data_IF_076768391881
#
_entry.id   IF_076768391881
#
_cell.length_a   1.000
_cell.length_b   1.000
_cell.length_c   1.000
_cell.angle_alpha   90.00
_cell.angle_beta   90.00
_cell.angle_gamma   90.00
#
_symmetry.space_group_name_H-M   'P 1'
#
loop_
_entity.id
_entity.type
_entity.pdbx_description
1 polymer ?
#
# COMPACT_ATOMS: atom_id res chain seq x y z
N UNK A 1 21.78 2.09 -6.60
CA UNK A 1 21.34 2.03 -7.29
C UNK A 1 21.86 3.17 -8.50
N UNK A 2 20.44 4.19 -7.65
CA UNK A 2 20.78 5.96 -8.52
C UNK A 2 22.03 6.48 -7.94
N UNK A 3 22.37 5.95 -6.26
CA UNK A 3 23.64 6.28 -5.95
C UNK A 3 25.11 5.50 -6.82
N UNK A 4 24.62 4.73 -7.65
CA UNK A 4 26.00 4.03 -8.44
C UNK A 4 26.51 3.17 -7.64
N UNK A 5 25.70 2.46 -6.79
CA UNK A 5 26.18 1.20 -6.07
C UNK A 5 25.32 0.37 -6.59
N UNK A 6 26.22 -0.94 -7.16
CA UNK A 6 25.82 -2.26 -7.84
C UNK A 6 24.74 -3.04 -6.96
N UNK A 7 23.79 -3.53 -7.26
CA UNK A 7 22.84 -4.31 -6.57
C UNK A 7 23.12 -5.39 -5.56
N UNK A 8 24.57 -6.20 -6.69
CA UNK A 8 25.22 -6.99 -6.10
C UNK A 8 26.21 -7.29 -4.24
N UNK A 9 26.69 -5.64 -4.89
CA UNK A 9 27.64 -5.02 -3.60
C UNK A 9 26.43 -4.68 -2.37
N UNK A 10 25.19 -5.01 -2.43
CA UNK A 10 24.20 -4.85 -1.65
C UNK A 10 23.98 -5.95 -0.64
N UNK A 11 23.65 -5.80 0.53
CA UNK A 11 23.25 -6.90 1.64
C UNK A 11 21.88 -6.17 2.22
N UNK A 12 20.80 -7.21 1.31
CA UNK A 12 19.32 -6.82 1.53
C UNK A 12 18.30 -7.70 2.69
N UNK A 13 18.32 -7.40 3.66
CA UNK A 13 17.53 -7.84 4.91
C UNK A 13 16.02 -7.05 4.75
N UNK A 14 15.29 -8.54 4.11
CA UNK A 14 13.89 -7.98 4.07
C UNK A 14 12.93 -8.56 5.43
N UNK A 15 11.82 -7.44 5.68
CA UNK A 15 11.45 -7.54 6.85
C UNK A 15 10.41 -8.36 7.00
N UNK A 16 9.48 -9.15 5.58
CA UNK A 16 9.29 -10.78 5.77
C UNK A 16 9.93 -11.64 6.07
N UNK A 17 11.39 -11.64 5.85
CA UNK A 17 12.51 -12.66 6.30
C UNK A 17 12.46 -12.79 7.62
N UNK A 18 12.57 -11.74 8.27
CA UNK A 18 12.81 -11.24 10.27
C UNK A 18 11.62 -11.50 10.79
N UNK A 19 10.32 -12.06 10.21
CA UNK A 19 9.47 -12.42 10.71
C UNK A 19 8.39 -11.07 11.31
N UNK A 20 9.28 -9.54 10.94
CA UNK A 20 8.59 -8.76 10.74
C UNK A 20 7.13 -7.25 9.46
N UNK A 21 7.08 -8.80 8.84
CA UNK A 21 6.58 -7.66 7.62
C UNK A 21 5.08 -7.42 8.47
N UNK A 22 5.01 -5.98 8.02
CA UNK A 22 3.98 -4.96 8.36
C UNK A 22 3.11 -4.71 7.31
N UNK A 23 1.96 -4.38 7.18
CA UNK A 23 1.23 -3.16 6.29
C UNK A 23 1.66 -1.96 6.46
N UNK A 24 2.13 -1.04 5.39
CA UNK A 24 2.71 0.20 5.33
C UNK A 24 1.52 1.43 4.81
N UNK A 25 1.05 1.04 3.93
CA UNK A 25 0.19 2.04 3.24
C UNK A 25 -1.52 1.45 3.38
N UNK A 26 -2.59 2.32 3.45
CA UNK A 26 -3.87 2.15 3.25
C UNK A 26 -4.91 2.82 2.96
N UNK A 27 -6.07 2.69 2.49
CA UNK A 27 -7.02 3.21 2.96
C UNK A 27 -7.71 3.85 4.04
N UNK A 28 -7.45 4.93 4.26
CA UNK A 28 -7.99 5.39 5.72
C UNK A 28 -9.47 6.22 5.83
N UNK A 29 -10.66 6.31 6.24
CA UNK A 29 -11.56 6.98 6.07
C UNK A 29 -11.77 7.33 7.87
N UNK A 30 -12.95 8.66 7.89
CA UNK A 30 -13.69 8.29 9.50
C UNK A 30 -14.57 7.61 9.52
N UNK A 31 -14.89 7.28 10.63
CA UNK A 31 -15.64 5.65 11.02
C UNK A 31 -17.05 6.80 11.15
N UNK A 32 -17.19 7.68 11.28
CA UNK A 32 -19.47 8.80 10.78
C UNK A 32 -18.93 8.79 9.32
N UNK A 33 -17.75 8.51 8.70
CA UNK A 33 -18.34 8.66 6.89
C UNK A 33 -18.44 7.31 6.44
N UNK A 34 -18.67 5.72 7.55
CA UNK A 34 -19.38 4.48 6.86
C UNK A 34 -20.89 4.67 7.68
N UNK A 35 -21.39 5.93 8.11
CA UNK A 35 -22.93 5.74 8.59
C UNK A 35 -23.67 6.43 7.28
N UNK A 36 -22.82 7.75 6.16
CA UNK A 36 -23.86 7.63 5.11
C UNK A 36 -23.34 6.57 3.98
N UNK A 37 -24.21 5.90 3.60
CA UNK A 37 -24.57 5.43 2.19
C UNK A 37 -23.99 5.56 1.16
N UNK A 38 -24.59 6.75 0.79
CA UNK A 38 -24.22 7.13 -0.34
C UNK A 38 -22.36 7.38 -0.43
N UNK A 39 -22.05 7.82 1.16
CA UNK A 39 -20.46 7.86 1.09
C UNK A 39 -20.01 6.45 0.52
N UNK A 40 -20.35 5.57 1.42
CA UNK A 40 -19.99 4.11 1.43
C UNK A 40 -19.97 3.63 -0.10
N UNK A 41 -20.63 4.14 -0.47
CA UNK A 41 -21.27 3.53 -2.28
C UNK A 41 -19.78 4.39 -3.02
N UNK A 42 -19.52 5.19 -2.75
CA UNK A 42 -18.16 6.33 -3.38
C UNK A 42 -17.29 5.68 -3.10
N UNK A 43 -16.81 5.57 -2.43
CA UNK A 43 -15.69 4.76 -1.22
C UNK A 43 -15.21 3.01 -2.16
N UNK A 44 -16.18 2.70 -1.92
CA UNK A 44 -16.10 1.71 -3.13
C UNK A 44 -16.14 1.70 -4.49
N UNK A 45 -16.77 2.45 -5.42
CA UNK A 45 -16.39 2.91 -6.72
C UNK A 45 -14.88 3.52 -6.98
N UNK A 46 -14.47 4.47 -5.49
CA UNK A 46 -13.22 4.84 -5.49
C UNK A 46 -11.67 3.62 -5.67
N UNK A 47 -12.48 2.34 -4.44
CA UNK A 47 -11.44 1.39 -4.17
C UNK A 47 -11.27 0.42 -5.96
N UNK A 48 -12.42 0.38 -6.32
CA UNK A 48 -12.83 -0.67 -7.61
C UNK A 48 -11.72 -0.06 -8.70
N UNK A 49 -12.18 1.61 -8.91
CA UNK A 49 -11.09 2.48 -9.67
C UNK A 49 -9.89 2.41 -9.45
N UNK A 50 -9.11 2.20 -8.47
CA UNK A 50 -7.39 2.11 -7.92
C UNK A 50 -7.16 0.99 -8.63
N UNK A 51 -8.09 -0.27 -8.25
CA UNK A 51 -7.90 -1.62 -8.73
C UNK A 51 -7.87 -1.53 -10.12
N UNK A 52 -8.47 -1.09 -11.00
CA UNK A 52 -8.48 -1.10 -12.66
C UNK A 52 -7.18 -0.46 -12.48
N UNK A 53 -6.79 0.88 -11.90
CA UNK A 53 -5.66 1.50 -12.27
C UNK A 53 -4.48 0.57 -12.19
N UNK A 54 -4.14 0.18 -10.54
CA UNK A 54 -3.21 -0.74 -10.71
C UNK A 54 -3.13 -2.03 -11.81
N UNK A 55 -4.02 -2.59 -12.60
CA UNK A 55 -4.39 -3.52 -13.19
C UNK A 55 -3.62 -3.22 -14.54
N UNK A 56 -4.35 -2.00 -14.93
CA UNK A 56 -3.52 -1.03 -15.93
C UNK A 56 -2.44 -0.64 -15.86
N UNK A 57 -1.43 -0.14 -14.76
CA UNK A 57 -0.32 -0.16 -14.38
C UNK A 57 0.24 -1.29 -15.00
N UNK A 58 -0.19 -2.48 -14.25
CA UNK A 58 1.12 -3.79 -14.29
C UNK A 58 1.29 -4.39 -16.10
N UNK A 59 -0.11 -3.84 -16.77
CA UNK A 59 0.28 -3.94 -18.20
C UNK A 59 1.05 -3.07 -18.90
N UNK A 60 0.97 -1.55 -18.51
CA UNK A 60 1.44 -0.45 -19.35
C UNK A 60 2.44 0.24 -18.33
N UNK A 61 3.36 -0.21 -17.99
CA UNK A 61 4.21 -0.06 -16.93
C UNK A 61 4.85 1.54 -17.07
N UNK A 62 5.49 1.96 -18.57
CA UNK A 62 5.87 2.46 -18.74
C UNK A 62 5.35 3.74 -19.10
N UNK A 63 3.74 3.60 -19.82
CA UNK A 63 2.55 4.94 -19.36
C UNK A 63 2.26 5.28 -17.98
N UNK A 64 2.20 4.28 -17.26
CA UNK A 64 1.73 4.74 -15.54
C UNK A 64 2.84 5.67 -14.88
N UNK A 65 4.62 4.91 -15.30
CA UNK A 65 5.62 5.81 -15.01
C UNK A 65 5.39 7.47 -15.53
N UNK A 66 4.87 7.66 -17.09
CA UNK A 66 4.86 8.74 -17.50
C UNK A 66 3.77 9.51 -16.65
N UNK A 67 2.59 9.32 -16.40
CA UNK A 67 0.93 9.54 -15.77
C UNK A 67 1.92 10.22 -14.27
N UNK A 68 2.67 9.46 -13.61
CA UNK A 68 3.03 9.61 -12.52
C UNK A 68 4.33 11.48 -12.38
N UNK A 69 5.25 10.89 -13.44
CA UNK A 69 5.99 12.08 -13.51
C UNK A 69 5.34 13.50 -14.44
N UNK A 70 3.72 13.65 -14.97
CA UNK A 70 3.36 14.48 -15.12
C UNK A 70 2.56 14.98 -13.96
N UNK A 71 2.32 14.70 -12.90
CA UNK A 71 1.71 14.84 -12.17
C UNK A 71 2.64 15.01 -10.78
N UNK A 72 3.74 15.04 -11.30
CA UNK A 72 4.73 15.30 -10.03
C UNK A 72 5.07 17.29 -10.19
N UNK A 73 4.23 17.59 -9.02
CA UNK A 73 4.60 19.09 -9.19
C UNK A 73 6.05 19.62 -8.31
N UNK A 74 6.65 18.80 -7.76
CA UNK A 74 8.36 18.91 -7.31
C UNK A 74 9.37 18.36 -8.28
N UNK A 75 8.99 17.97 -9.18
CA UNK A 75 10.21 17.69 -10.33
C UNK A 75 11.04 17.11 -10.11
N UNK A 76 10.97 16.12 -8.86
CA UNK A 76 12.25 15.46 -8.09
C UNK A 76 12.43 13.90 -8.52
N UNK A 77 11.21 13.38 -9.20
CA UNK A 77 11.17 12.35 -9.67
C UNK A 77 12.07 12.19 -11.26
N UNK A 78 12.43 11.30 -11.61
CA UNK A 78 13.42 10.61 -13.04
C UNK A 78 12.57 9.62 -13.53
N UNK A 79 12.40 9.54 -14.88
CA UNK A 79 11.56 8.89 -15.63
C UNK A 79 12.38 6.86 -15.24
N UNK A 80 13.57 6.97 -15.12
CA UNK A 80 14.31 5.92 -14.98
C UNK A 80 13.71 5.32 -13.19
N UNK A 81 13.55 6.06 -12.40
CA UNK A 81 13.24 5.97 -10.95
C UNK A 81 11.54 5.50 -11.11
N UNK A 82 10.94 5.87 -11.54
CA UNK A 82 9.91 6.03 -11.61
C UNK A 82 9.61 4.65 -12.42
N UNK A 83 10.03 4.28 -13.50
CA UNK A 83 9.59 2.68 -14.02
C UNK A 83 10.11 1.43 -13.20
N UNK A 84 11.34 2.15 -12.70
CA UNK A 84 11.37 0.89 -11.49
C UNK A 84 10.70 0.81 -10.49
N UNK A 85 10.08 2.12 -9.66
CA UNK A 85 9.08 2.14 -8.70
C UNK A 85 7.87 1.11 -9.31
N UNK A 86 7.28 1.43 -10.49
CA UNK A 86 5.77 0.96 -10.61
C UNK A 86 6.54 -0.52 -11.31
N UNK A 87 7.44 -0.86 -11.37
CA UNK A 87 7.61 -2.39 -11.41
C UNK A 87 7.53 -2.96 -10.03
N UNK A 88 8.43 -2.36 -8.99
CA UNK A 88 8.42 -2.76 -7.75
C UNK A 88 6.78 -2.76 -7.14
N UNK A 89 6.33 -1.89 -7.12
CA UNK A 89 5.00 -1.67 -6.83
C UNK A 89 3.75 -2.78 -6.80
N UNK A 90 4.16 -2.71 -8.64
CA UNK A 90 2.85 -4.47 -9.16
C UNK A 90 3.45 -5.29 -8.22
N UNK A 91 4.44 -5.86 -8.67
CA UNK A 91 5.00 -7.01 -7.52
C UNK A 91 4.22 -7.44 -6.03
N UNK A 92 4.02 -6.31 -5.66
CA UNK A 92 3.42 -6.48 -3.87
C UNK A 92 1.76 -6.34 -4.37
N UNK A 93 1.53 -5.36 -5.69
CA UNK A 93 -0.19 -5.83 -5.94
C UNK A 93 -0.34 -7.07 -6.75
N UNK A 94 0.27 -7.10 -7.05
CA UNK A 94 -0.34 -8.74 -7.52
C UNK A 94 -0.84 -9.54 -7.13
N UNK A 95 -1.95 -9.89 -7.62
CA UNK A 95 -3.11 -10.69 -6.84
C UNK A 95 -3.76 -9.93 -5.66
N UNK A 96 -4.29 -8.96 -5.72
CA UNK A 96 -4.72 -7.85 -4.79
C UNK A 96 -6.29 -7.93 -5.19
N UNK A 97 -7.34 -7.89 -4.40
CA UNK A 97 -8.66 -7.58 -4.51
C UNK A 97 -9.05 -6.54 -4.06
N UNK A 98 -7.85 -5.65 -3.82
CA UNK A 98 -8.39 -4.48 -2.54
C UNK A 98 -8.85 -4.68 -1.39
N UNK A 99 -8.98 -6.00 -0.71
CA UNK A 99 -9.49 -5.95 0.62
C UNK A 99 -7.92 -6.10 1.35
N UNK A 100 -8.54 -6.27 2.62
CA UNK A 100 -7.61 -5.75 4.30
C UNK A 100 -7.27 -7.42 3.91
N UNK A 101 -5.95 -7.65 3.83
CA UNK A 101 -5.42 -9.41 4.35
C UNK A 101 -5.41 -8.56 6.01
N UNK A 102 -6.54 -9.85 6.96
CA UNK A 102 -6.81 -9.77 8.37
C UNK A 102 -5.11 -10.25 8.72
N UNK A 103 -4.96 -11.30 8.44
CA UNK A 103 -3.59 -11.96 8.89
C UNK A 103 -2.17 -11.45 8.54
N UNK A 104 -1.95 -10.10 7.73
CA UNK A 104 -1.05 -9.38 7.57
C UNK A 104 -1.29 -8.32 8.72
N UNK A 105 -2.45 -7.85 8.99
CA UNK A 105 -3.44 -6.45 9.59
C UNK A 105 -2.54 -6.85 11.41
N UNK A 106 -3.21 -8.44 11.60
CA UNK A 106 -2.45 -9.15 13.00
C UNK A 106 -1.44 -9.07 13.50
N UNK A 107 -0.36 -9.67 12.11
CA UNK A 107 0.83 -9.59 12.14
C UNK A 107 1.53 -8.19 12.61
N UNK A 108 0.88 -6.93 11.99
CA UNK A 108 1.04 -5.54 11.87
C UNK A 108 0.95 -4.94 13.43
N UNK A 109 -0.37 -5.58 14.37
CA UNK A 109 -0.75 -5.33 15.21
C UNK A 109 -0.09 -6.15 16.46
N UNK A 110 0.77 -6.88 16.21
CA UNK A 110 1.46 -7.74 17.07
C UNK A 110 2.72 -7.09 16.82
N UNK A 111 3.44 -6.64 16.08
CA UNK A 111 4.83 -6.49 15.81
C UNK A 111 4.84 -4.53 16.40
N UNK A 112 3.44 -4.06 16.26
CA UNK A 112 3.82 -2.87 16.80
C UNK A 112 3.36 -2.71 18.62
N UNK A 113 2.79 -4.17 19.29
CA UNK A 113 2.85 -4.17 20.33
C UNK A 113 3.90 -4.57 21.22
N UNK A 114 4.96 -5.17 20.53
CA UNK A 114 5.78 -6.20 20.90
C UNK A 114 7.20 -4.99 20.83
N UNK A 115 7.16 -3.84 20.39
CA UNK A 115 8.47 -3.25 20.01
C UNK A 115 9.23 -2.44 21.01
N UNK A 116 9.87 -3.75 21.74
CA UNK A 116 11.27 -3.39 23.09
C UNK A 116 10.42 -2.73 24.50
N UNK A 117 11.11 -1.65 25.01
CA UNK A 117 11.02 -1.34 25.64
C UNK A 117 10.00 -0.11 25.71
N UNK A 118 9.97 0.39 24.14
CA UNK A 118 8.66 1.47 23.89
C UNK A 118 7.65 0.99 22.46
N UNK A 119 6.44 0.40 22.87
CA UNK A 119 5.77 -0.59 21.39
C UNK A 119 5.46 1.23 21.22
N UNK A 120 5.05 0.84 20.38
CA UNK A 120 3.99 2.18 19.60
C UNK A 120 3.09 2.10 19.44
N UNK A 121 2.60 0.99 19.72
CA UNK A 121 1.12 0.63 20.81
C UNK A 121 0.93 0.17 21.67
N UNK A 122 -0.02 0.42 22.61
CA UNK A 122 0.17 0.13 24.17
C UNK A 122 -0.98 -0.82 24.04
N UNK A 123 -2.34 -1.21 23.28
CA UNK A 123 -3.14 -1.82 23.21
C UNK A 123 -3.62 -2.05 21.91
N UNK A 124 -4.28 -3.29 21.58
CA UNK A 124 -4.92 -3.52 20.69
C UNK A 124 -6.21 -2.60 20.31
N UNK A 125 -6.13 -2.16 18.82
CA UNK A 125 -6.68 -1.24 18.14
C UNK A 125 -8.16 -2.14 18.03
N UNK A 126 -9.09 -1.46 18.42
CA UNK A 126 -10.67 -2.17 18.46
C UNK A 126 -11.51 -1.30 17.32
N UNK A 127 -12.24 -2.03 16.45
CA UNK A 127 -12.77 -1.06 15.85
C UNK A 127 -12.11 -0.89 14.42
N UNK A 128 -11.11 -0.86 14.29
CA UNK A 128 -10.09 -0.06 13.17
C UNK A 128 -10.25 -0.38 12.06
N UNK A 129 -10.63 -1.70 11.36
CA UNK A 129 -10.96 -2.36 10.16
C UNK A 129 -12.46 -2.47 9.82
N UNK A 130 -12.85 -2.48 8.61
CA UNK A 130 -14.24 -2.88 8.14
C UNK A 130 -14.66 -3.45 6.73
N UNK A 131 -15.09 -4.12 6.59
CA UNK A 131 -15.48 -4.78 4.81
C UNK A 131 -16.53 -3.68 4.40
N UNK A 132 -17.32 -2.99 5.18
CA UNK A 132 -18.40 -2.24 4.73
C UNK A 132 -18.12 -1.98 3.35
N UNK A 133 -17.16 -1.34 2.55
CA UNK A 133 -16.51 -0.99 1.58
C UNK A 133 -16.66 -1.64 0.14
N UNK A 134 -15.95 -2.41 0.47
CA UNK A 134 -15.14 -3.75 0.09
C UNK A 134 -16.02 -4.59 -0.81
N UNK A 135 -17.21 -4.76 0.39
CA UNK A 135 -18.40 -5.94 0.06
C UNK A 135 -19.40 -5.18 -0.79
N UNK A 136 -19.21 -3.98 -1.06
CA UNK A 136 -19.97 -3.13 -2.37
C UNK A 136 -18.93 -3.43 -3.59
N UNK A 137 -17.80 -3.72 -3.87
CA UNK A 137 -17.03 -3.65 -5.11
C UNK A 137 -17.56 -4.16 -6.40
#
# INVERSE_FOLDING_TARGET
IDAGIPEEDLIVFKYEDQGVATLEDGLYVLESSLDDPAMVDKLARFVKASMKGWAYSAENPEEAAEIVLENDATGAQTEKHQIRMVGEINKLVDGSDGKLDMSAYERTVKSLLSGGSDPVITKEPEGATTTVVTDKM
#
